data_IF_292779197664
#
_entry.id   IF_292779197664
#
_cell.length_a   1.000
_cell.length_b   1.000
_cell.length_c   1.000
_cell.angle_alpha   90.00
_cell.angle_beta   90.00
_cell.angle_gamma   90.00
#
_symmetry.space_group_name_H-M   'P 1'
#
loop_
_entity.id
_entity.type
_entity.pdbx_description
1 polymer ?
#
# COMPACT_ATOMS: atom_id res chain seq x y z
N UNK A 1 -19.23 -26.48 54.71
CA UNK A 1 -18.05 -26.26 54.08
C UNK A 1 -17.87 -26.48 52.74
N UNK A 2 -17.50 -27.99 52.49
CA UNK A 2 -17.47 -28.77 51.34
C UNK A 2 -18.38 -28.15 50.06
N UNK A 3 -19.65 -28.24 50.61
CA UNK A 3 -20.39 -27.32 49.01
C UNK A 3 -20.04 -25.75 48.98
N UNK A 4 -19.21 -25.43 49.83
CA UNK A 4 -19.32 -23.78 49.48
C UNK A 4 -17.65 -23.99 48.84
N UNK A 5 -16.78 -24.43 49.18
CA UNK A 5 -15.52 -24.95 48.23
C UNK A 5 -16.12 -25.45 47.59
N UNK A 6 -16.85 -25.92 46.40
CA UNK A 6 -17.21 -26.56 45.48
C UNK A 6 -17.72 -25.26 44.39
N UNK A 7 -18.70 -24.65 45.09
CA UNK A 7 -18.97 -23.07 44.49
C UNK A 7 -18.44 -22.57 44.18
N UNK A 8 -16.67 -21.85 44.97
CA UNK A 8 -16.37 -21.15 44.72
C UNK A 8 -14.94 -21.54 43.99
N UNK A 9 -14.72 -23.07 43.71
CA UNK A 9 -13.92 -23.50 42.46
C UNK A 9 -14.32 -23.84 41.14
N UNK A 10 -16.20 -23.72 41.26
CA UNK A 10 -16.84 -23.61 39.79
C UNK A 10 -16.48 -22.25 38.99
N UNK A 11 -16.55 -20.64 39.98
CA UNK A 11 -16.64 -19.58 39.84
C UNK A 11 -15.62 -19.05 39.37
N UNK A 12 -14.14 -19.84 39.90
CA UNK A 12 -12.69 -19.51 39.52
C UNK A 12 -12.64 -20.22 37.96
N UNK A 13 -13.22 -20.78 37.49
CA UNK A 13 -12.87 -21.64 36.45
C UNK A 13 -14.15 -20.63 35.39
N UNK A 14 -14.58 -19.61 35.56
CA UNK A 14 -15.52 -18.47 34.36
C UNK A 14 -14.23 -17.42 34.50
N UNK A 15 -13.48 -17.37 34.74
CA UNK A 15 -12.77 -16.07 34.19
C UNK A 15 -11.86 -16.39 32.97
N UNK A 16 -12.44 -16.41 31.76
CA UNK A 16 -11.66 -17.00 30.62
C UNK A 16 -10.72 -15.23 30.38
N UNK A 17 -9.58 -15.30 30.32
CA UNK A 17 -8.97 -14.06 30.08
C UNK A 17 -9.47 -13.39 28.65
N UNK A 18 -10.08 -12.19 28.47
CA UNK A 18 -9.82 -11.55 27.84
C UNK A 18 -8.81 -11.18 27.62
N UNK A 19 -8.24 -11.59 26.19
CA UNK A 19 -7.10 -11.85 25.18
C UNK A 19 -7.34 -10.15 25.02
N UNK A 20 -6.79 -8.97 24.98
CA UNK A 20 -7.18 -7.97 24.52
C UNK A 20 -6.52 -7.50 23.24
N UNK A 21 -7.48 -7.77 22.30
CA UNK A 21 -6.77 -8.14 20.63
C UNK A 21 -6.26 -6.93 20.47
N UNK A 22 -4.61 -7.30 20.35
CA UNK A 22 -4.01 -6.33 19.51
C UNK A 22 -4.03 -5.77 18.56
N UNK A 23 -4.37 -4.59 18.47
CA UNK A 23 -4.98 -3.55 17.53
C UNK A 23 -3.48 -3.22 16.46
N UNK A 24 -3.33 -4.42 15.59
CA UNK A 24 -2.51 -4.41 14.61
C UNK A 24 -2.86 -3.15 13.68
N UNK A 25 -1.63 -2.28 13.40
CA UNK A 25 -1.79 -1.34 12.52
C UNK A 25 -1.71 -0.91 11.28
N UNK A 26 -2.05 -0.73 10.10
CA UNK A 26 -1.53 -0.57 8.98
C UNK A 26 -1.29 0.64 8.37
N UNK A 27 0.27 0.44 7.59
CA UNK A 27 0.00 1.75 6.61
C UNK A 27 0.61 1.36 4.75
N UNK A 28 0.05 2.10 4.39
CA UNK A 28 -0.07 1.98 2.84
C UNK A 28 1.22 3.32 2.25
N UNK A 29 1.90 2.69 1.71
CA UNK A 29 2.60 3.51 1.38
C UNK A 29 2.57 3.80 -0.24
N UNK A 30 2.18 5.21 -0.80
CA UNK A 30 2.10 5.65 -1.86
C UNK A 30 3.01 6.34 -2.45
N UNK A 31 3.66 6.16 -3.97
CA UNK A 31 4.26 7.33 -4.29
C UNK A 31 4.16 7.77 -5.42
N UNK A 32 3.70 8.84 -5.95
CA UNK A 32 3.29 9.44 -7.01
C UNK A 32 4.21 9.99 -8.09
N UNK A 33 3.75 10.37 -9.51
CA UNK A 33 4.24 10.82 -10.47
C UNK A 33 5.73 10.71 -11.37
N UNK A 34 5.66 9.41 -10.56
CA UNK A 34 6.71 8.57 -11.08
C UNK A 34 6.69 7.47 -12.78
N UNK A 35 7.62 6.95 -13.29
CA UNK A 35 9.23 6.56 -12.44
C UNK A 35 9.60 7.40 -13.09
N UNK A 36 11.04 7.39 -12.07
CA UNK A 36 11.88 8.57 -12.69
C UNK A 36 13.22 7.62 -12.29
N UNK A 37 14.26 8.13 -13.54
CA UNK A 37 15.61 7.48 -13.53
C UNK A 37 16.37 7.05 -12.31
N UNK A 38 16.73 8.14 -11.40
CA UNK A 38 17.52 8.04 -10.12
C UNK A 38 16.79 7.53 -9.53
N UNK A 39 15.36 8.69 -9.13
CA UNK A 39 15.32 8.43 -7.73
C UNK A 39 14.06 6.93 -7.59
N UNK A 40 13.54 6.41 -8.47
CA UNK A 40 12.54 5.13 -8.68
C UNK A 40 13.49 4.00 -7.79
N UNK A 41 14.65 3.87 -8.63
CA UNK A 41 15.57 3.01 -8.52
C UNK A 41 15.94 3.04 -7.24
N UNK A 42 16.85 4.10 -6.61
CA UNK A 42 16.91 4.14 -5.19
C UNK A 42 15.86 4.13 -3.90
N UNK A 43 14.59 4.00 -4.30
CA UNK A 43 13.36 3.94 -3.72
C UNK A 43 12.92 2.52 -3.55
N UNK A 44 13.14 1.63 -4.85
CA UNK A 44 13.14 0.07 -5.26
C UNK A 44 14.25 -0.69 -4.33
N UNK A 45 15.47 -0.28 -4.30
CA UNK A 45 16.49 -0.65 -3.59
C UNK A 45 16.18 -0.32 -2.20
N UNK A 46 15.54 0.45 -1.56
CA UNK A 46 15.67 0.73 -0.18
C UNK A 46 14.38 -0.39 0.27
N UNK A 47 13.23 -0.13 -0.74
CA UNK A 47 11.91 -0.92 -0.53
C UNK A 47 12.48 -1.94 -0.30
N UNK A 48 12.82 -3.01 -1.45
CA UNK A 48 13.89 -4.60 -1.28
C UNK A 48 14.34 -4.72 -0.07
N UNK A 49 15.39 -4.11 0.08
CA UNK A 49 15.98 -4.34 1.63
C UNK A 49 15.23 -4.27 2.93
N UNK A 50 14.12 -3.72 2.89
CA UNK A 50 13.14 -3.58 3.85
C UNK A 50 12.24 -5.01 3.82
N UNK A 51 11.72 -5.55 2.78
CA UNK A 51 10.79 -6.34 2.55
C UNK A 51 9.49 -5.96 2.39
N UNK A 52 9.44 -4.27 2.07
CA UNK A 52 8.57 -3.41 1.91
C UNK A 52 7.96 -3.36 0.73
N UNK A 53 6.56 -3.58 0.63
CA UNK A 53 5.85 -3.50 -1.08
C UNK A 53 4.96 -2.22 -0.69
N UNK A 54 4.91 -1.31 -1.98
CA UNK A 54 3.84 0.25 -1.75
C UNK A 54 2.91 -0.02 -2.86
N UNK A 55 2.40 1.46 -3.49
CA UNK A 55 1.97 1.53 -4.88
C UNK A 55 2.22 2.35 -5.29
N UNK A 56 2.41 2.09 -6.89
CA UNK A 56 3.25 3.49 -7.20
C UNK A 56 2.38 4.16 -8.32
N UNK A 57 2.16 5.40 -8.52
CA UNK A 57 0.91 5.71 -9.14
C UNK A 57 1.75 6.69 -10.25
N UNK A 58 1.53 6.15 -11.40
CA UNK A 58 2.66 6.14 -12.63
C UNK A 58 1.54 7.25 -13.60
N UNK A 59 2.98 8.31 -14.29
CA UNK A 59 2.15 8.73 -15.13
C UNK A 59 2.62 8.42 -16.57
N UNK A 60 1.66 8.11 -17.72
CA UNK A 60 1.76 7.52 -18.36
C UNK A 60 3.40 7.88 -19.61
N UNK A 61 3.49 9.10 -19.62
CA UNK A 61 4.63 9.52 -20.17
C UNK A 61 5.94 9.07 -19.76
N UNK A 62 5.97 9.09 -18.46
CA UNK A 62 7.26 8.32 -17.78
C UNK A 62 7.02 7.03 -17.86
N UNK A 63 6.44 6.35 -17.87
CA UNK A 63 6.48 4.91 -18.15
C UNK A 63 6.66 4.76 -19.87
N UNK A 64 6.53 5.77 -20.68
CA UNK A 64 7.25 5.82 -21.62
C UNK A 64 8.85 5.53 -21.77
N UNK A 65 9.17 6.39 -21.25
CA UNK A 65 10.61 6.87 -20.71
C UNK A 65 11.25 5.73 -19.85
N UNK A 66 10.60 5.03 -19.38
CA UNK A 66 11.63 4.29 -18.51
C UNK A 66 11.10 3.30 -17.81
N UNK A 67 10.96 2.18 -19.27
CA UNK A 67 9.88 0.71 -19.16
C UNK A 67 10.74 0.03 -18.18
N UNK A 68 11.84 -0.22 -18.09
CA UNK A 68 12.77 -1.05 -17.33
C UNK A 68 12.28 -0.57 -15.56
N UNK A 69 11.99 0.83 -15.89
CA UNK A 69 11.84 0.86 -14.25
C UNK A 69 10.49 0.51 -13.70
N UNK A 70 9.62 0.95 -14.62
CA UNK A 70 8.32 -0.18 -14.85
C UNK A 70 7.92 -1.22 -14.47
N UNK A 71 8.79 -1.60 -15.76
CA UNK A 71 8.85 -3.77 -15.31
C UNK A 71 9.31 -4.00 -13.70
N UNK A 72 10.12 -3.06 -13.55
CA UNK A 72 11.03 -3.73 -12.18
C UNK A 72 10.27 -3.17 -10.74
N UNK A 73 8.84 -2.49 -11.19
CA UNK A 73 8.37 -2.06 -10.51
C UNK A 73 7.21 -3.28 -10.08
N UNK A 74 7.30 -3.74 -11.43
CA UNK A 74 5.83 -4.74 -11.21
C UNK A 74 6.66 -6.28 -10.99
N UNK A 75 7.80 -6.90 -11.21
CA UNK A 75 8.31 -7.92 -10.79
C UNK A 75 9.22 -8.07 -9.43
N UNK A 76 9.28 -6.53 -8.70
CA UNK A 76 9.51 -6.93 -7.45
C UNK A 76 8.14 -6.80 -6.35
N UNK A 77 6.96 -6.73 -6.83
CA UNK A 77 5.40 -7.20 -6.36
C UNK A 77 5.36 -5.96 -5.78
N UNK A 78 5.47 -5.11 -6.11
CA UNK A 78 4.92 -3.21 -5.66
C UNK A 78 2.88 -3.44 -6.61
N UNK A 79 2.14 -3.01 -6.39
CA UNK A 79 1.18 -2.29 -7.00
C UNK A 79 1.17 -1.13 -7.73
N UNK A 80 0.68 -0.94 -9.20
CA UNK A 80 0.46 0.08 -10.04
C UNK A 80 -0.40 0.19 -10.38
N UNK A 81 -0.74 2.05 -10.06
CA UNK A 81 -1.63 2.60 -11.01
C UNK A 81 -1.38 3.87 -12.04
N UNK A 82 -2.28 4.47 -12.43
CA UNK A 82 -2.49 5.16 -13.30
C UNK A 82 -2.25 7.06 -12.97
N UNK A 83 -1.38 7.56 -13.04
CA UNK A 83 -1.74 8.91 -12.48
C UNK A 83 -1.67 9.94 -13.54
N UNK A 84 -2.71 9.31 -14.81
CA UNK A 84 -2.82 10.51 -16.14
C UNK A 84 -1.49 10.43 -16.91
N UNK A 85 -1.46 10.41 -17.60
CA UNK A 85 -0.71 10.78 -18.99
C UNK A 85 0.13 11.67 -18.76
N UNK A 86 0.04 12.89 -18.72
CA UNK A 86 1.02 14.05 -18.47
C UNK A 86 0.82 14.96 -17.71
N UNK A 87 0.00 14.53 -16.33
CA UNK A 87 0.26 14.96 -15.03
C UNK A 87 -0.15 16.92 -15.51
N UNK A 88 -0.95 17.10 -16.36
CA UNK A 88 -1.55 18.42 -16.61
C UNK A 88 -2.72 18.22 -15.72
N UNK A 89 -3.15 19.73 -15.26
CA UNK A 89 -4.45 20.32 -15.06
C UNK A 89 -5.62 20.24 -15.55
N UNK A 90 -6.10 18.78 -15.59
CA UNK A 90 -7.77 18.69 -16.05
C UNK A 90 -8.76 19.49 -16.06
N UNK A 91 -8.72 20.18 -15.30
CA UNK A 91 -9.86 21.35 -15.24
C UNK A 91 -10.25 22.09 -15.94
N UNK A 92 -8.84 22.56 -17.26
CA UNK A 92 -8.68 23.15 -18.17
C UNK A 92 -8.90 22.51 -19.27
N UNK A 93 -8.49 21.78 -19.59
CA UNK A 93 -9.36 20.21 -20.73
C UNK A 93 -10.23 20.23 -21.14
N UNK A 94 -10.76 20.05 -22.49
CA UNK A 94 -11.70 19.47 -23.03
C UNK A 94 -12.10 18.16 -22.90
N UNK A 95 -13.17 17.98 -22.89
CA UNK A 95 -13.71 16.13 -22.84
C UNK A 95 -12.71 15.91 -23.50
N UNK A 96 -12.44 15.33 -24.70
CA UNK A 96 -11.86 14.60 -25.31
C UNK A 96 -10.70 14.32 -25.01
N UNK A 97 -9.92 15.56 -24.63
CA UNK A 97 -7.79 15.99 -23.69
C UNK A 97 -8.47 15.07 -22.54
N UNK A 98 -9.38 15.23 -21.81
CA UNK A 98 -9.39 14.24 -20.90
C UNK A 98 -9.31 12.81 -20.54
N UNK A 99 -10.14 12.56 -21.74
CA UNK A 99 -10.18 10.87 -21.89
C UNK A 99 -8.92 10.71 -22.88
N UNK A 100 -7.93 11.10 -22.96
CA UNK A 100 -6.82 10.59 -23.32
C UNK A 100 -5.40 10.88 -22.87
N UNK A 101 -6.05 11.57 -21.30
CA UNK A 101 -5.35 11.42 -20.24
C UNK A 101 -5.13 10.36 -19.18
N UNK A 102 -6.23 9.45 -19.19
CA UNK A 102 -6.86 8.28 -18.57
C UNK A 102 -7.20 7.57 -19.31
N UNK A 103 -6.93 7.46 -20.72
CA UNK A 103 -7.37 5.97 -21.44
C UNK A 103 -5.31 5.42 -22.14
#
# INVERSE_FOLDING_TARGET
MRRLLAVLAILSLLVIPVDAAETTKYVALTFDDGPSGRYTRRLLDGLWEREVKATFLLCGYRIKDYPDITQRIFDEGHEIGYHGYTHKNMKEMSRRTVASEIM
#
